data_IF_131732598142
#
_entry.id   IF_131732598142
#
_cell.length_a   1.000
_cell.length_b   1.000
_cell.length_c   1.000
_cell.angle_alpha   90.00
_cell.angle_beta   90.00
_cell.angle_gamma   90.00
#
_symmetry.space_group_name_H-M   'P 1'
#
loop_
_entity.id
_entity.type
_entity.pdbx_description
1 polymer ?
#
# COMPACT_ATOMS: atom_id res chain seq x y z
N UNK A 1 -49.02 -14.95 24.26
CA UNK A 1 -48.88 -15.15 23.01
C UNK A 1 -47.41 -14.86 22.63
N UNK A 2 -46.47 -16.25 22.81
CA UNK A 2 -44.68 -16.20 22.93
C UNK A 2 -44.24 -16.12 21.29
N UNK A 3 -43.87 -15.16 20.64
CA UNK A 3 -43.21 -15.66 19.46
C UNK A 3 -41.97 -15.78 20.13
N UNK A 4 -41.20 -17.27 19.99
CA UNK A 4 -39.87 -16.98 19.89
C UNK A 4 -39.15 -17.33 18.40
N UNK A 5 -38.88 -16.19 18.15
CA UNK A 5 -37.72 -16.08 16.83
C UNK A 5 -36.87 -16.87 16.41
N UNK A 6 -36.28 -17.15 15.47
CA UNK A 6 -34.83 -17.97 15.32
C UNK A 6 -34.17 -17.05 15.21
N UNK A 7 -32.78 -17.43 16.13
CA UNK A 7 -31.39 -16.79 15.94
C UNK A 7 -31.08 -17.94 15.13
N UNK A 8 -30.93 -16.96 13.56
CA UNK A 8 -30.03 -17.35 12.68
C UNK A 8 -28.56 -17.34 13.32
N UNK A 9 -27.86 -18.19 14.00
CA UNK A 9 -26.22 -18.19 14.08
C UNK A 9 -24.99 -18.33 12.92
N UNK A 10 -24.83 -17.12 12.19
CA UNK A 10 -23.97 -17.39 11.25
C UNK A 10 -22.43 -17.08 11.74
N UNK A 11 -22.20 -18.93 11.20
CA UNK A 11 -20.90 -19.55 11.59
C UNK A 11 -19.86 -18.72 10.58
N UNK A 12 -19.67 -17.67 11.11
CA UNK A 12 -18.00 -16.92 10.47
C UNK A 12 -17.32 -18.20 10.35
N UNK A 13 -16.94 -18.73 9.19
CA UNK A 13 -15.59 -19.48 9.11
C UNK A 13 -14.95 -18.74 8.34
N UNK A 14 -13.53 -18.64 9.99
CA UNK A 14 -12.18 -17.90 9.79
C UNK A 14 -11.52 -18.92 8.69
N UNK A 15 -11.27 -18.07 8.08
CA UNK A 15 -10.26 -18.93 6.91
C UNK A 15 -9.25 -18.67 7.51
N UNK A 16 -8.57 -19.56 8.15
CA UNK A 16 -6.76 -19.64 8.44
C UNK A 16 -6.22 -19.77 7.30
N UNK A 17 -5.47 -18.61 6.62
CA UNK A 17 -4.85 -18.19 5.60
C UNK A 17 -3.74 -18.92 5.74
N UNK A 18 -2.78 -20.24 5.48
CA UNK A 18 -1.53 -20.75 6.17
C UNK A 18 -0.26 -20.04 5.95
N UNK A 19 0.17 -19.51 7.23
CA UNK A 19 1.72 -18.34 6.95
C UNK A 19 2.45 -19.74 6.36
N UNK A 20 2.62 -19.29 4.69
CA UNK A 20 3.87 -19.71 4.43
C UNK A 20 5.17 -19.35 4.80
N UNK A 21 5.81 -19.75 6.00
CA UNK A 21 7.00 -19.93 6.20
C UNK A 21 8.32 -19.46 5.51
N UNK A 22 8.46 -18.20 5.16
CA UNK A 22 9.36 -17.53 4.20
C UNK A 22 10.92 -18.46 4.69
N UNK A 23 11.71 -19.18 4.55
CA UNK A 23 12.78 -19.18 4.30
C UNK A 23 13.71 -17.79 4.01
N UNK A 24 14.61 -17.74 4.87
CA UNK A 24 15.40 -16.22 4.56
C UNK A 24 16.91 -16.86 3.64
N UNK A 25 17.26 -18.11 3.97
CA UNK A 25 17.85 -18.30 3.11
C UNK A 25 18.20 -18.55 1.57
N UNK A 26 16.46 -18.17 1.39
CA UNK A 26 16.18 -18.65 -0.09
C UNK A 26 15.15 -17.39 -1.39
N UNK A 27 16.20 -16.23 -0.84
CA UNK A 27 15.54 -15.31 -1.04
C UNK A 27 16.75 -14.26 -1.88
N UNK A 28 16.37 -13.99 -3.85
CA UNK A 28 17.04 -13.20 -4.22
C UNK A 28 16.20 -11.89 -4.31
N UNK A 29 17.30 -10.58 -3.89
CA UNK A 29 16.67 -9.71 -4.16
C UNK A 29 16.70 -9.14 -5.81
N UNK A 30 15.65 -8.68 -6.40
CA UNK A 30 14.95 -8.68 -8.01
C UNK A 30 14.96 -6.70 -7.51
N UNK A 31 14.79 -5.39 -7.03
CA UNK A 31 15.00 -4.76 -6.83
C UNK A 31 14.75 -4.02 -5.44
N UNK A 32 15.29 -2.60 -5.07
CA UNK A 32 14.64 -2.05 -4.31
C UNK A 32 15.38 -0.62 -4.43
N UNK A 33 14.45 0.18 -3.85
CA UNK A 33 14.34 1.82 -3.92
C UNK A 33 13.98 2.03 -2.38
N UNK A 34 14.66 3.55 -2.00
CA UNK A 34 14.80 4.40 -0.94
C UNK A 34 13.91 5.87 -1.64
N UNK A 35 13.29 6.54 -0.74
CA UNK A 35 13.07 8.07 -0.58
C UNK A 35 12.86 8.57 0.93
N UNK A 36 13.87 9.48 0.84
CA UNK A 36 14.06 10.83 2.55
C UNK A 36 12.17 10.94 2.66
N UNK A 37 11.60 10.85 3.82
CA UNK A 37 10.23 11.64 4.26
C UNK A 37 10.28 12.34 4.89
N UNK A 38 11.73 13.19 4.89
CA UNK A 38 11.80 14.61 4.89
C UNK A 38 12.60 15.65 3.95
N UNK A 39 12.45 15.33 2.82
CA UNK A 39 13.00 16.18 1.36
C UNK A 39 11.67 16.52 0.46
N UNK A 40 10.45 16.52 0.94
CA UNK A 40 9.69 17.12 -0.29
C UNK A 40 9.17 18.82 -0.05
N UNK A 41 9.47 19.47 0.31
CA UNK A 41 9.12 21.29 0.71
C UNK A 41 10.58 21.82 1.63
N UNK A 42 10.81 23.09 1.38
CA UNK A 42 11.39 23.73 2.66
C UNK A 42 11.08 23.88 3.63
N UNK A 43 9.07 23.40 3.87
CA UNK A 43 8.27 23.42 5.08
C UNK A 43 8.68 22.58 5.96
N UNK A 44 8.80 22.61 6.86
CA UNK A 44 9.40 21.06 7.93
C UNK A 44 7.48 20.45 8.24
N UNK A 45 6.92 21.54 8.31
CA UNK A 45 5.09 20.91 8.50
C UNK A 45 4.51 20.71 7.52
N UNK A 46 4.74 20.80 6.29
CA UNK A 46 4.60 19.78 5.09
C UNK A 46 4.98 18.66 4.90
N UNK A 47 6.55 18.34 5.29
CA UNK A 47 7.07 17.29 5.40
C UNK A 47 6.72 16.48 6.25
N UNK A 48 6.33 17.02 7.24
CA UNK A 48 5.75 16.03 8.71
C UNK A 48 4.14 15.43 8.17
N UNK A 49 3.40 15.88 7.51
CA UNK A 49 2.40 15.57 7.26
C UNK A 49 2.22 14.81 5.52
N UNK A 50 3.52 14.72 5.22
CA UNK A 50 3.74 13.41 4.21
C UNK A 50 4.67 12.49 4.58
N UNK A 51 4.77 12.39 5.55
CA UNK A 51 5.83 11.30 6.49
C UNK A 51 4.23 10.68 6.98
N UNK A 52 4.20 11.22 7.57
CA UNK A 52 2.94 11.31 8.47
C UNK A 52 1.71 9.93 7.90
N UNK A 53 1.25 10.35 6.88
CA UNK A 53 0.50 10.25 5.84
C UNK A 53 0.85 8.45 5.44
N UNK A 54 2.11 8.52 5.32
CA UNK A 54 2.92 7.67 4.13
C UNK A 54 3.02 6.34 5.04
N UNK A 55 3.38 6.79 6.21
CA UNK A 55 4.01 5.67 7.26
C UNK A 55 2.47 4.84 7.72
N UNK A 56 1.62 5.96 7.87
CA UNK A 56 0.07 5.57 8.40
C UNK A 56 -0.61 4.72 7.02
N UNK A 57 -0.27 5.11 5.87
CA UNK A 57 -0.63 4.18 5.06
C UNK A 57 0.24 2.50 4.84
N UNK A 58 1.25 2.63 5.36
CA UNK A 58 1.76 1.43 5.57
C UNK A 58 1.39 0.70 6.89
N UNK A 59 0.63 1.41 7.57
CA UNK A 59 0.57 0.70 9.05
C UNK A 59 -0.98 0.29 8.46
N UNK A 60 -1.94 1.05 8.08
CA UNK A 60 -2.98 0.27 7.21
C UNK A 60 -2.70 -1.15 6.25
N UNK A 61 -2.03 -0.72 5.31
CA UNK A 61 -1.60 -2.29 4.58
C UNK A 61 -1.14 -3.07 5.18
N UNK A 62 -0.10 -2.99 6.79
CA UNK A 62 0.18 -4.33 7.71
C UNK A 62 -0.92 -4.69 8.49
N UNK A 63 -2.27 -4.21 8.49
CA UNK A 63 -3.33 -4.71 9.56
C UNK A 63 -3.55 -4.27 10.79
N UNK A 64 -1.93 -3.18 11.37
CA UNK A 64 -2.03 -2.32 12.39
C UNK A 64 -2.88 -1.39 12.70
N UNK A 65 -3.11 -0.68 11.70
CA UNK A 65 -4.51 -0.21 11.68
C UNK A 65 -5.74 -0.73 10.51
N UNK A 66 -6.94 -0.55 11.28
CA UNK A 66 -8.13 -1.15 10.82
C UNK A 66 -8.86 0.26 10.36
N UNK A 67 -9.54 0.86 11.24
CA UNK A 67 -9.73 2.18 11.55
C UNK A 67 -9.19 3.19 11.98
N UNK A 68 -9.69 4.43 12.02
CA UNK A 68 -8.98 6.04 12.77
C UNK A 68 -8.85 5.73 13.88
N UNK A 69 -9.65 4.90 14.74
CA UNK A 69 -9.36 4.79 16.27
C UNK A 69 -8.53 4.18 17.05
N UNK A 70 -7.40 3.03 15.56
CA UNK A 70 -6.37 2.30 15.84
C UNK A 70 -5.40 3.02 15.99
N UNK A 71 -5.49 4.77 15.29
CA UNK A 71 -4.30 5.61 14.94
C UNK A 71 -3.71 5.65 16.26
N UNK A 72 -2.22 4.90 16.64
CA UNK A 72 -1.17 6.01 17.06
C UNK A 72 -0.02 6.18 16.55
N UNK A 73 -0.22 7.45 16.83
CA UNK A 73 1.38 8.46 15.95
C UNK A 73 2.56 7.87 16.61
N UNK A 74 1.98 7.47 17.93
CA UNK A 74 4.01 6.76 18.52
C UNK A 74 4.41 5.59 18.22
N UNK A 75 2.96 4.90 17.81
CA UNK A 75 3.46 3.55 17.10
C UNK A 75 4.17 3.41 15.75
N UNK A 76 3.01 4.72 15.07
CA UNK A 76 3.13 4.50 13.51
C UNK A 76 4.45 5.42 13.29
N UNK A 77 5.15 6.14 14.08
CA UNK A 77 6.73 6.95 13.95
C UNK A 77 7.86 6.01 14.25
N UNK A 78 7.61 4.34 14.80
CA UNK A 78 8.12 3.48 15.07
C UNK A 78 9.17 3.06 13.74
N UNK A 79 10.79 2.50 13.83
CA UNK A 79 10.64 1.68 12.72
C UNK A 79 9.91 0.39 12.27
N UNK A 80 10.12 0.87 10.91
CA UNK A 80 9.04 -0.11 10.51
C UNK A 80 9.70 -1.25 9.42
N UNK A 81 9.34 -2.40 10.08
CA UNK A 81 9.66 -3.87 9.10
C UNK A 81 8.56 -4.58 8.72
N UNK A 82 7.87 -4.42 7.83
CA UNK A 82 6.57 -5.11 6.89
C UNK A 82 6.97 -5.89 6.39
N UNK A 83 6.60 -7.14 5.94
CA UNK A 83 6.75 -7.94 4.62
C UNK A 83 5.42 -8.24 4.18
N UNK A 84 5.22 -8.50 2.80
CA UNK A 84 4.25 -9.29 2.51
C UNK A 84 4.41 -10.05 1.35
N UNK A 85 4.11 -10.54 0.92
CA UNK A 85 3.94 -11.53 -0.33
C UNK A 85 2.63 -11.98 -1.60
N UNK A 86 3.22 -11.82 -2.42
CA UNK A 86 2.07 -12.66 -3.57
C UNK A 86 2.77 -13.38 -4.26
N UNK A 87 1.70 -14.79 -4.64
CA UNK A 87 1.72 -15.67 -5.45
C UNK A 87 1.67 -15.85 -6.64
N UNK A 88 2.34 -16.24 -7.32
CA UNK A 88 1.93 -16.53 -8.83
C UNK A 88 0.88 -15.81 -9.40
N UNK A 89 0.85 -15.10 -10.32
CA UNK A 89 -0.69 -14.33 -10.84
C UNK A 89 -1.56 -13.72 -10.04
N UNK A 90 -0.94 -13.65 -8.78
CA UNK A 90 -1.92 -12.94 -7.67
C UNK A 90 -1.30 -10.98 -7.90
N UNK A 91 -2.14 -10.31 -7.42
CA UNK A 91 -2.17 -9.03 -7.91
C UNK A 91 -1.86 -8.21 -6.68
N UNK A 92 -1.04 -7.53 -6.32
CA UNK A 92 -1.45 -6.05 -5.12
C UNK A 92 -2.25 -4.83 -6.09
N UNK A 93 -3.44 -4.36 -5.45
CA UNK A 93 -4.05 -2.86 -5.86
C UNK A 93 -3.88 -2.34 -5.17
N UNK A 94 -3.43 -0.88 -4.91
CA UNK A 94 -3.53 0.23 -4.23
C UNK A 94 -4.66 0.55 -3.29
N UNK A 95 -5.99 0.45 -3.70
CA UNK A 95 -7.20 0.39 -3.16
C UNK A 95 -8.14 -0.54 -3.77
N UNK A 96 -9.29 -0.73 -3.24
CA UNK A 96 -10.22 -1.82 -3.30
C UNK A 96 -11.24 -1.44 -4.60
N UNK A 97 -11.18 -0.50 -4.61
CA UNK A 97 -11.84 0.14 -5.97
C UNK A 97 -11.05 0.06 -7.25
N UNK A 98 -11.30 -1.70 -7.94
CA UNK A 98 -10.20 -2.17 -8.97
C UNK A 98 -11.01 -1.81 -10.56
N UNK A 99 -9.93 -2.15 -11.25
CA UNK A 99 -10.34 -2.58 -13.18
C UNK A 99 -10.74 -4.00 -12.73
N UNK A 100 -11.91 -4.15 -13.70
CA UNK A 100 -12.49 -5.43 -14.28
C UNK A 100 -11.92 -6.18 -14.76
N UNK A 101 -10.67 -6.50 -14.79
CA UNK A 101 -9.45 -7.64 -15.31
C UNK A 101 -8.35 -8.09 -13.92
N UNK A 102 -8.79 -7.23 -12.95
CA UNK A 102 -7.62 -7.35 -11.80
C UNK A 102 -9.30 -7.82 -10.60
N UNK A 103 -10.09 -8.07 -10.65
CA UNK A 103 -11.32 -8.18 -9.73
C UNK A 103 -10.84 -10.14 -8.92
N UNK A 104 -10.55 -10.92 -9.53
CA UNK A 104 -10.19 -12.55 -9.33
C UNK A 104 -8.80 -12.16 -8.90
N UNK A 105 -8.29 -11.46 -9.12
CA UNK A 105 -6.31 -11.31 -8.76
C UNK A 105 -5.93 -10.87 -7.31
N UNK A 106 -6.78 -9.78 -7.27
CA UNK A 106 -6.43 -9.19 -6.28
C UNK A 106 -6.51 -9.72 -4.71
N UNK A 107 -5.29 -10.04 -4.33
CA UNK A 107 -5.25 -10.20 -2.60
C UNK A 107 -4.89 -9.22 -1.74
N UNK A 108 -4.53 -8.49 -2.08
CA UNK A 108 -3.73 -7.54 -1.04
C UNK A 108 -4.25 -6.29 -1.19
N UNK A 109 -4.50 -5.40 -0.68
CA UNK A 109 -4.66 -3.90 -0.93
C UNK A 109 -4.15 -3.11 0.21
N UNK A 110 -3.95 -1.90 0.70
CA UNK A 110 -3.61 -1.05 1.85
C UNK A 110 -4.57 -1.10 2.67
N UNK A 111 -6.04 -1.19 1.99
CA UNK A 111 -7.47 -0.93 2.97
C UNK A 111 -7.29 0.19 3.51
N UNK A 112 -7.33 1.41 2.67
CA UNK A 112 -7.31 2.81 3.43
C UNK A 112 -8.16 3.51 2.18
N UNK A 113 -8.71 4.35 2.92
CA UNK A 113 -9.46 5.42 1.79
C UNK A 113 -8.73 7.10 1.49
N UNK A 114 -7.77 7.11 2.37
CA UNK A 114 -6.89 8.70 2.23
C UNK A 114 -7.07 9.71 2.82
N UNK A 115 -8.60 9.52 3.29
CA UNK A 115 -9.15 10.69 4.00
C UNK A 115 -9.56 10.96 5.44
N UNK A 116 -10.08 12.21 5.64
CA UNK A 116 -9.92 12.62 7.58
C UNK A 116 -10.54 11.18 8.33
N UNK A 117 -11.21 10.75 7.54
CA UNK A 117 -12.25 9.24 8.68
C UNK A 117 -11.67 8.47 8.26
N UNK A 118 -10.18 8.46 8.28
CA UNK A 118 -9.53 7.16 8.21
C UNK A 118 -7.96 7.72 8.97
N UNK A 119 -8.07 9.23 9.55
CA UNK A 119 -7.13 9.65 10.14
C UNK A 119 -6.14 10.59 9.66
N UNK A 120 -5.80 10.43 8.14
CA UNK A 120 -4.82 11.12 7.12
C UNK A 120 -5.14 12.35 7.52
N UNK A 121 -3.93 12.79 8.06
CA UNK A 121 -3.85 14.40 7.89
C UNK A 121 -3.49 15.09 6.72
N UNK A 122 -3.74 16.55 6.66
CA UNK A 122 -4.14 17.45 5.89
C UNK A 122 -2.83 18.54 5.77
N UNK A 123 -2.09 18.65 5.04
CA UNK A 123 -1.55 20.38 4.59
C UNK A 123 -1.65 21.44 5.08
N UNK A 124 -3.62 21.48 4.39
CA UNK A 124 -3.64 23.08 4.60
C UNK A 124 -4.56 23.09 2.89
N UNK A 125 -4.27 22.24 1.77
CA UNK A 125 -5.31 21.91 0.91
C UNK A 125 -5.92 20.93 0.26
N UNK A 126 -4.71 19.48 0.74
CA UNK A 126 -5.29 18.24 0.67
C UNK A 126 -5.20 17.44 1.69
N UNK A 127 -6.24 16.37 1.61
CA UNK A 127 -5.96 14.83 2.47
C UNK A 127 -5.36 13.91 2.31
N UNK A 128 -4.25 13.21 2.96
CA UNK A 128 -3.65 11.85 2.22
C UNK A 128 -2.57 12.07 1.40
N UNK A 129 -1.69 13.71 1.30
CA UNK A 129 -0.77 14.00 0.76
C UNK A 129 0.48 13.00 1.16
N UNK A 130 0.97 12.44 0.13
CA UNK A 130 2.22 11.45 0.22
C UNK A 130 1.70 10.23 -0.07
N UNK A 131 0.16 9.97 -0.17
CA UNK A 131 -0.55 8.51 -0.85
C UNK A 131 0.20 8.17 -1.99
N UNK A 132 0.60 9.22 -3.08
CA UNK A 132 0.79 9.02 -4.39
C UNK A 132 2.77 8.93 -4.45
N UNK A 133 3.27 9.46 -3.12
CA UNK A 133 4.94 9.20 -3.47
C UNK A 133 5.37 7.49 -2.76
N UNK A 134 4.21 7.35 -1.53
CA UNK A 134 4.47 5.61 -1.47
C UNK A 134 3.97 4.82 -3.17
N UNK A 135 2.96 4.92 -3.64
CA UNK A 135 2.71 4.17 -4.55
C UNK A 135 3.99 4.43 -5.37
N UNK A 136 4.06 5.27 -6.03
CA UNK A 136 5.04 5.95 -6.99
C UNK A 136 6.49 4.63 -6.78
N UNK A 137 6.76 5.48 -5.32
CA UNK A 137 8.27 4.15 -5.18
C UNK A 137 8.02 2.59 -5.42
N UNK A 138 6.49 2.24 -4.88
CA UNK A 138 6.29 0.96 -4.94
C UNK A 138 6.31 0.47 -6.66
N UNK A 139 5.73 1.68 -7.56
CA UNK A 139 5.55 1.59 -8.65
C UNK A 139 7.35 1.01 -9.50
N UNK A 140 8.26 2.55 -8.90
CA UNK A 140 9.34 2.53 -9.27
C UNK A 140 10.24 0.79 -8.86
N UNK A 141 9.49 0.55 -7.78
CA UNK A 141 10.28 -0.83 -7.52
C UNK A 141 10.18 -1.83 -8.04
N UNK A 142 8.68 -1.93 -8.07
CA UNK A 142 7.94 -3.37 -8.70
C UNK A 142 8.24 -3.56 -10.89
N UNK A 143 8.63 -2.09 -11.49
CA UNK A 143 9.07 -1.65 -12.83
C UNK A 143 10.17 -2.51 -12.61
N UNK A 144 11.36 -1.94 -11.88
CA UNK A 144 12.88 -2.69 -12.02
C UNK A 144 12.82 -4.00 -11.39
N UNK A 145 12.27 -4.23 -10.69
CA UNK A 145 11.96 -6.03 -10.20
C UNK A 145 11.05 -7.31 -11.69
N UNK A 146 11.09 -6.12 -12.85
CA UNK A 146 10.47 -6.96 -13.72
C UNK A 146 8.87 -7.57 -13.24
N UNK A 147 8.43 -6.79 -12.67
CA UNK A 147 7.15 -7.78 -12.35
C UNK A 147 6.01 -7.24 -13.39
N UNK A 148 4.24 -7.16 -13.56
CA UNK A 148 4.15 -6.69 -14.14
C UNK A 148 3.49 -5.25 -13.12
N UNK A 149 3.54 -4.25 -13.18
CA UNK A 149 3.01 -2.70 -12.96
C UNK A 149 2.16 -1.79 -13.89
N UNK A 150 1.41 -2.01 -13.21
CA UNK A 150 0.58 -0.97 -13.68
C UNK A 150 -0.15 0.34 -13.03
N UNK A 151 -0.24 1.48 -13.44
CA UNK A 151 -0.85 2.42 -13.20
C UNK A 151 -1.47 3.51 -14.27
N UNK A 152 -3.04 3.40 -14.06
CA UNK A 152 -3.28 3.96 -15.54
C UNK A 152 -3.23 5.69 -16.15
N UNK A 153 -3.12 6.17 -14.45
CA UNK A 153 -3.23 7.63 -14.29
C UNK A 153 -1.71 7.61 -13.74
N UNK A 154 -1.10 8.57 -14.47
CA UNK A 154 0.46 8.74 -14.08
C UNK A 154 0.01 10.50 -13.17
N UNK A 155 1.16 10.49 -12.54
CA UNK A 155 1.30 11.77 -11.16
C UNK A 155 2.21 12.77 -12.28
N UNK A 156 1.74 13.55 -12.74
CA UNK A 156 2.39 14.60 -13.74
C UNK A 156 2.42 15.91 -13.48
N UNK A 157 1.15 16.49 -12.53
CA UNK A 157 0.62 17.62 -12.27
C UNK A 157 1.43 18.27 -10.85
N UNK A 158 2.83 17.44 -10.14
CA UNK A 158 3.43 17.57 -9.14
C UNK A 158 4.65 16.87 -9.41
N UNK A 159 6.13 17.21 -9.04
CA UNK A 159 7.37 16.75 -8.82
C UNK A 159 7.42 15.92 -7.08
N UNK A 160 7.50 14.52 -7.23
CA UNK A 160 7.81 13.90 -6.24
C UNK A 160 9.55 13.38 -6.43
N UNK A 161 10.10 14.38 -4.95
CA UNK A 161 11.80 14.04 -5.03
C UNK A 161 11.66 12.37 -4.96
N UNK A 162 13.20 12.38 -5.43
CA UNK A 162 13.82 11.44 -5.52
C UNK A 162 13.22 10.00 -6.13
N UNK A 163 11.92 10.28 -7.33
CA UNK A 163 11.30 9.63 -7.90
C UNK A 163 11.31 10.26 -9.42
N UNK A 164 11.66 9.26 -10.40
CA UNK A 164 11.44 10.05 -11.86
C UNK A 164 10.57 10.12 -12.46
N UNK A 165 9.97 11.33 -12.92
CA UNK A 165 8.70 11.65 -13.37
C UNK A 165 7.93 10.25 -13.81
N UNK A 166 8.24 9.66 -15.21
CA UNK A 166 8.18 8.15 -15.45
C UNK A 166 7.29 7.42 -14.64
N UNK A 167 7.42 7.33 -13.43
CA UNK A 167 7.40 6.33 -12.15
C UNK A 167 6.33 7.13 -11.23
N UNK A 168 6.00 8.49 -11.17
CA UNK A 168 4.35 9.11 -10.94
C UNK A 168 3.12 8.42 -10.81
N UNK A 169 3.09 8.34 -9.80
CA UNK A 169 1.68 7.13 -9.73
C UNK A 169 0.55 8.42 -9.28
N UNK A 170 -0.47 8.73 -9.61
CA UNK A 170 -1.65 9.08 -9.23
C UNK A 170 -2.40 8.19 -8.27
N UNK A 171 -2.52 8.55 -7.11
CA UNK A 171 -3.85 7.69 -6.51
C UNK A 171 -4.84 9.13 -5.51
N UNK A 172 -5.88 8.41 -6.41
CA UNK A 172 -6.88 8.90 -5.54
C UNK A 172 -8.33 8.38 -4.88
N UNK A 173 -9.09 8.89 -4.24
CA UNK A 173 -10.46 7.51 -4.19
C UNK A 173 -11.44 8.60 -3.24
N UNK A 174 -12.53 8.68 -4.31
CA UNK A 174 -13.43 9.26 -4.07
C UNK A 174 -14.82 8.61 -3.43
N UNK A 175 -15.42 8.83 -2.18
CA UNK A 175 -16.57 7.97 -1.92
C UNK A 175 -17.60 7.68 -3.15
N UNK A 176 -18.51 6.23 -3.59
CA UNK A 176 -19.13 6.46 -4.51
C UNK A 176 -18.32 6.47 -5.85
N UNK A 177 -17.48 6.70 -6.14
CA UNK A 177 -16.75 7.09 -7.51
C UNK A 177 -15.93 5.35 -7.73
N UNK A 178 -16.97 4.35 -7.45
CA UNK A 178 -15.83 3.21 -7.90
C UNK A 178 -14.98 3.17 -9.65
N UNK A 179 -15.37 3.66 -10.68
CA UNK A 179 -14.70 3.40 -11.80
C UNK A 179 -13.67 4.56 -12.27
N UNK A 180 -14.04 5.74 -11.30
CA UNK A 180 -12.73 6.77 -11.65
C UNK A 180 -11.83 6.52 -10.32
N UNK A 181 -11.95 5.79 -9.30
CA UNK A 181 -11.10 5.34 -8.64
C UNK A 181 -10.26 4.50 -8.88
N UNK A 182 -10.88 3.20 -9.48
CA UNK A 182 -10.03 2.24 -10.03
C UNK A 182 -8.83 2.99 -11.35
N UNK A 183 -9.14 3.98 -12.00
CA UNK A 183 -8.01 4.44 -13.03
C UNK A 183 -7.30 5.51 -11.90
N UNK A 184 -7.30 5.78 -10.56
CA UNK A 184 -6.57 6.79 -9.86
C UNK A 184 -6.02 5.07 -8.81
N UNK A 185 -5.06 4.35 -9.53
CA UNK A 185 -4.97 3.04 -8.55
C UNK A 185 -3.56 2.57 -9.17
N UNK A 186 -2.82 2.00 -8.48
CA UNK A 186 -1.88 1.28 -8.34
C UNK A 186 -1.77 -0.11 -8.46
N UNK A 187 -1.75 -1.03 -9.66
CA UNK A 187 -1.55 -2.53 -9.61
C UNK A 187 -0.24 -3.21 -9.63
N UNK A 188 0.28 -4.17 -9.24
CA UNK A 188 1.35 -4.83 -9.31
C UNK A 188 1.17 -6.57 -8.99
N UNK A 189 1.58 -7.10 -10.40
CA UNK A 189 0.38 -8.50 -10.31
C UNK A 189 2.54 -9.15 -10.73
N UNK A 190 2.30 -10.29 -9.70
CA UNK A 190 3.50 -11.66 -9.72
C UNK A 190 3.73 -12.34 -10.99
N UNK A 191 4.16 -11.45 -12.11
CA UNK A 191 4.00 -12.62 -13.37
C UNK A 191 5.41 -13.16 -12.86
N UNK A 192 6.09 -13.75 -12.52
CA UNK A 192 6.91 -14.69 -11.75
C UNK A 192 6.48 -16.09 -11.76
N UNK A 193 7.45 -17.24 -11.66
CA UNK A 193 6.80 -18.68 -11.35
C UNK A 193 7.19 -18.58 -9.90
N UNK A 194 7.90 -18.04 -8.67
CA UNK A 194 7.68 -18.10 -7.30
C UNK A 194 7.19 -16.77 -6.62
N UNK A 195 6.93 -17.20 -5.31
CA UNK A 195 6.29 -15.95 -4.84
C UNK A 195 7.79 -15.12 -4.53
N UNK A 196 6.59 -13.61 -4.44
CA UNK A 196 7.13 -12.48 -4.60
C UNK A 196 6.87 -11.84 -3.44
N UNK A 197 8.41 -11.48 -2.24
CA UNK A 197 7.83 -11.10 -1.28
C UNK A 197 8.30 -9.01 -1.25
N UNK A 198 6.99 -8.30 -0.26
CA UNK A 198 7.72 -7.02 -1.02
C UNK A 198 7.50 -6.80 1.04
N UNK A 199 9.23 -5.97 0.92
CA UNK A 199 9.46 -5.43 2.23
C UNK A 199 9.42 -3.71 2.82
N UNK A 200 8.70 -3.33 3.69
CA UNK A 200 9.03 -2.01 3.51
C UNK A 200 9.65 -1.99 4.87
N UNK A 201 11.21 -1.10 4.83
CA UNK A 201 11.61 -0.77 5.90
C UNK A 201 11.79 0.85 5.98
N UNK A 202 11.32 1.03 7.63
CA UNK A 202 11.71 2.45 7.64
C UNK A 202 12.62 2.63 8.85
N UNK A 203 13.60 3.71 8.57
CA UNK A 203 14.23 3.55 9.52
C UNK A 203 15.05 5.36 9.29
N UNK A 204 15.27 6.13 10.39
CA UNK A 204 16.22 7.34 10.21
C UNK A 204 15.48 8.72 9.38
N UNK A 205 14.07 8.46 9.15
CA UNK A 205 13.50 8.95 7.99
C UNK A 205 13.80 8.53 6.50
N UNK A 206 13.68 7.56 6.60
CA UNK A 206 14.53 6.70 5.10
C UNK A 206 13.70 5.46 4.95
N UNK A 207 12.53 5.75 4.43
CA UNK A 207 11.79 4.35 3.58
C UNK A 207 12.22 3.62 2.54
N UNK A 208 12.40 2.63 2.63
CA UNK A 208 13.25 1.92 1.87
C UNK A 208 12.12 0.33 1.45
N UNK A 209 11.69 0.23 0.07
CA UNK A 209 10.71 -0.38 -0.23
C UNK A 209 11.81 -1.62 -1.17
N UNK A 210 11.76 -2.86 -0.89
CA UNK A 210 12.35 -4.12 -1.58
C UNK A 210 11.97 -5.10 -1.79
N UNK A 211 11.82 -5.58 -2.83
CA UNK A 211 11.24 -6.80 -3.81
C UNK A 211 11.98 -7.96 -4.08
N UNK A 212 11.79 -8.89 -3.27
CA UNK A 212 12.66 -10.52 -3.26
C UNK A 212 11.76 -11.45 -3.70
N UNK A 213 12.22 -12.62 -4.51
CA UNK A 213 11.83 -13.81 -5.25
C UNK A 213 12.78 -14.60 -4.76
N UNK A 214 11.54 -15.32 -4.08
CA UNK A 214 11.83 -16.87 -3.17
C UNK A 214 12.29 -17.85 -4.20
N UNK A 215 13.90 -18.25 -4.18
CA UNK A 215 14.24 -19.66 -4.75
C UNK A 215 14.08 -20.85 -4.05
N UNK A 216 12.99 -21.64 -5.11
CA UNK A 216 13.09 -22.87 -4.76
C UNK A 216 13.91 -23.51 -4.96
#
# INVERSE_FOLDING_TARGET
MNIIGPILFFLFSQFITPSVDVNPANTKQLASEQISLEKRYDNLYVNDVFKDNILLNVAYLSGKVTKKEDVNWKEIEKPINYKFTLLPNKTFAFHEDVLEKYKNSVVKTTNANFNYSDGFKSDGYLTGDGVCHLASLMYLAAKNAGLDAYAPTNHDFAVIPEIPKEYGVSIYKMPGSSSANALQNLYITNNKKNPIIFEFAYKNSQLKFSIYEEIL
#
